data_IF_842349183371
#
_entry.id   IF_842349183371
#
_cell.length_a   1.000
_cell.length_b   1.000
_cell.length_c   1.000
_cell.angle_alpha   90.00
_cell.angle_beta   90.00
_cell.angle_gamma   90.00
#
_symmetry.space_group_name_H-M   'P 1'
#
loop_
_entity.id
_entity.type
_entity.pdbx_description
1 polymer ?
#
# COMPACT_ATOMS: atom_id res chain seq x y z
N UNK A 1 -15.38 -2.98 -5.23
CA UNK A 1 -13.49 -2.26 -5.71
C UNK A 1 -13.85 -0.99 -5.61
N UNK A 2 -12.70 -0.85 -4.53
CA UNK A 2 -12.66 0.75 -3.84
C UNK A 2 -12.07 1.73 -4.50
N UNK A 3 -12.88 2.67 -4.49
CA UNK A 3 -12.05 3.79 -5.13
C UNK A 3 -10.24 4.64 -4.09
N UNK A 4 -9.70 4.66 -4.90
CA UNK A 4 -8.15 4.88 -4.03
C UNK A 4 -8.26 6.20 -3.94
N UNK A 5 -7.33 6.73 -3.20
CA UNK A 5 -7.33 8.25 -2.39
C UNK A 5 -6.15 7.67 -1.68
N UNK A 6 -5.31 9.04 -2.44
CA UNK A 6 -3.64 8.81 -2.16
C UNK A 6 -3.41 9.82 -1.38
N UNK A 7 -2.88 9.70 0.13
CA UNK A 7 -2.83 10.97 0.80
C UNK A 7 -1.33 11.85 0.07
N UNK A 8 -1.45 13.22 0.32
CA UNK A 8 -0.02 13.81 0.26
C UNK A 8 1.45 13.32 0.80
N UNK A 9 1.34 12.49 1.76
CA UNK A 9 2.61 11.95 2.24
C UNK A 9 2.61 10.58 1.68
N UNK A 10 1.77 9.82 0.71
CA UNK A 10 1.71 8.80 0.27
C UNK A 10 2.31 9.11 -1.49
N UNK A 11 1.87 10.13 -1.89
CA UNK A 11 2.46 10.78 -3.29
C UNK A 11 4.19 11.20 -3.02
N UNK A 12 4.30 11.85 -1.68
CA UNK A 12 5.93 12.29 -1.91
C UNK A 12 6.57 10.88 -1.33
N UNK A 13 5.96 9.61 -0.65
CA UNK A 13 6.80 8.70 -0.71
C UNK A 13 7.24 7.70 -1.91
N UNK A 14 6.25 7.32 -2.76
CA UNK A 14 6.14 6.82 -3.93
C UNK A 14 7.41 7.49 -4.83
N UNK A 15 6.92 8.74 -5.13
CA UNK A 15 8.53 9.40 -5.53
C UNK A 15 9.49 9.41 -5.42
N UNK A 16 9.84 9.19 -3.84
CA UNK A 16 11.13 8.77 -3.84
C UNK A 16 11.53 7.63 -3.70
N UNK A 17 10.61 6.04 -3.59
CA UNK A 17 11.17 4.97 -3.58
C UNK A 17 11.19 4.45 -5.35
N UNK A 18 10.44 5.68 -6.35
CA UNK A 18 10.95 5.44 -7.50
C UNK A 18 12.05 6.25 -7.97
N UNK A 19 12.66 7.63 -7.34
CA UNK A 19 14.02 8.03 -7.18
C UNK A 19 15.00 6.94 -7.02
N UNK A 20 14.68 5.84 -5.80
CA UNK A 20 15.72 4.99 -5.76
C UNK A 20 15.83 3.56 -6.65
N UNK A 21 15.31 3.98 -7.48
CA UNK A 21 15.43 2.78 -8.48
C UNK A 21 15.07 1.65 -8.18
N UNK A 22 13.99 1.33 -7.09
CA UNK A 22 13.44 0.37 -6.39
C UNK A 22 11.70 0.07 -7.44
N UNK A 23 11.91 -1.08 -7.86
CA UNK A 23 10.73 -2.08 -8.92
C UNK A 23 9.50 -1.91 -8.02
N UNK A 24 8.49 -0.95 -8.43
CA UNK A 24 7.25 -0.89 -7.90
C UNK A 24 6.26 -1.79 -8.40
N UNK A 25 6.61 -2.69 -9.05
CA UNK A 25 5.59 -3.90 -9.50
C UNK A 25 4.99 -4.34 -8.52
N UNK A 26 5.54 -5.19 -7.42
CA UNK A 26 5.37 -6.09 -6.34
C UNK A 26 4.47 -5.01 -5.61
N UNK A 27 4.11 -3.83 -5.53
CA UNK A 27 3.63 -2.72 -4.91
C UNK A 27 2.46 -2.43 -5.50
N UNK A 28 2.59 -2.54 -6.58
CA UNK A 28 1.05 -2.35 -7.82
C UNK A 28 0.33 -3.59 -7.75
N UNK A 29 0.52 -5.24 -7.82
CA UNK A 29 0.05 -5.91 -7.59
C UNK A 29 -0.67 -6.28 -6.30
N UNK A 30 0.03 -5.68 -5.16
CA UNK A 30 -0.59 -5.97 -3.77
C UNK A 30 -1.77 -4.74 -3.33
N UNK A 31 -1.87 -3.29 -4.30
CA UNK A 31 -2.71 -2.42 -4.37
C UNK A 31 -4.13 -3.18 -5.37
N UNK A 32 -3.96 -3.56 -6.78
CA UNK A 32 -5.01 -4.29 -7.35
C UNK A 32 -5.62 -4.89 -6.43
N UNK A 33 -4.71 -6.13 -5.50
CA UNK A 33 -5.45 -7.18 -4.68
C UNK A 33 -6.35 -6.64 -3.34
N UNK A 34 -5.95 -5.73 -2.98
CA UNK A 34 -6.91 -4.83 -2.14
C UNK A 34 -7.85 -3.70 -2.55
N UNK A 35 -7.49 -2.93 -3.66
CA UNK A 35 -8.73 -2.46 -4.36
C UNK A 35 -9.62 -3.21 -4.19
N UNK A 36 -9.55 -4.61 -4.94
CA UNK A 36 -10.46 -5.76 -5.73
C UNK A 36 -10.99 -6.23 -4.17
N UNK A 37 -11.00 -5.80 -3.24
CA UNK A 37 -11.14 -6.34 -1.90
C UNK A 37 -11.17 -8.33 -1.41
N UNK A 38 -9.98 -8.59 -2.42
CA UNK A 38 -9.12 -9.81 -2.07
C UNK A 38 -8.12 -10.09 -0.96
N UNK A 39 -8.95 -11.61 -0.29
CA UNK A 39 -7.47 -11.23 1.09
C UNK A 39 -6.11 -11.54 0.19
N UNK A 40 -5.05 -11.26 0.77
CA UNK A 40 -3.69 -10.94 0.62
C UNK A 40 -3.34 -12.24 0.74
N UNK A 41 -2.42 -12.98 0.29
CA UNK A 41 -1.39 -14.29 0.84
C UNK A 41 -0.92 -13.70 1.92
N UNK A 42 -0.96 -14.97 2.96
CA UNK A 42 -0.24 -15.22 4.45
C UNK A 42 1.21 -14.52 4.26
N UNK A 43 1.77 -14.73 3.27
CA UNK A 43 3.40 -13.97 3.31
C UNK A 43 3.52 -12.63 3.40
N UNK A 44 2.57 -11.84 3.23
CA UNK A 44 2.18 -10.48 3.33
C UNK A 44 2.19 -9.85 4.98
N UNK A 45 1.35 -10.97 5.00
CA UNK A 45 1.21 -10.22 6.91
C UNK A 45 0.37 -9.49 7.26
N UNK A 46 -0.32 -9.36 6.53
CA UNK A 46 -1.59 -8.79 6.87
C UNK A 46 -2.22 -8.49 8.43
N UNK A 47 -2.41 -7.08 8.74
CA UNK A 47 -2.48 -7.22 10.16
C UNK A 47 -2.95 -5.59 10.63
N UNK A 48 -3.84 -4.97 11.49
CA UNK A 48 -4.27 -4.13 11.93
C UNK A 48 -2.59 -3.36 12.91
N UNK A 49 -2.59 -2.15 12.31
CA UNK A 49 -2.03 -1.60 12.79
C UNK A 49 -2.29 -0.85 14.68
N UNK A 50 -1.35 -0.76 15.34
CA UNK A 50 -1.79 -0.39 16.84
C UNK A 50 -0.53 0.72 17.14
N UNK A 51 -1.29 1.40 18.28
CA UNK A 51 -0.56 2.50 18.85
C UNK A 51 -1.24 3.99 18.26
N UNK A 52 -0.36 4.99 17.78
CA UNK A 52 -0.32 6.20 16.84
C UNK A 52 -1.27 5.85 15.62
N UNK A 53 -1.26 4.33 15.10
CA UNK A 53 -0.80 3.87 13.60
C UNK A 53 -3.12 3.84 13.36
N UNK A 54 -3.41 3.39 14.87
CA UNK A 54 -4.98 2.80 14.86
C UNK A 54 -5.81 3.33 14.78
N UNK A 55 -5.67 5.11 13.74
CA UNK A 55 -7.15 5.50 13.51
C UNK A 55 -6.88 6.77 12.06
N UNK A 56 -5.93 5.85 11.37
CA UNK A 56 -5.84 6.46 9.53
C UNK A 56 -6.95 5.89 8.91
#
# INVERSE_FOLDING_TARGET
>A
MLTIYYSTQFKKDCKRVKKQHKELSKFQTTIEILVNEKPLDPRYKDHHLIGDYIAW
#
